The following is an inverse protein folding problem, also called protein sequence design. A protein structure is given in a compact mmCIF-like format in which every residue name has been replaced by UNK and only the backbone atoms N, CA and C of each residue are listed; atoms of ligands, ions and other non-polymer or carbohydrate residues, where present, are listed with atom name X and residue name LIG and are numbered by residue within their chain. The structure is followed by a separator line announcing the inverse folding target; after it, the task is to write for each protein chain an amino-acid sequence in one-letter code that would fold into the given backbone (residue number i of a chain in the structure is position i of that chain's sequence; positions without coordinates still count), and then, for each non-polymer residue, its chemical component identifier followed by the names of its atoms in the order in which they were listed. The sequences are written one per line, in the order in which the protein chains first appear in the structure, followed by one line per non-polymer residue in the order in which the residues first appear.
data_IF_195831193927
#
_entry.id   IF_195831193927
#
_cell.length_a   1.000
_cell.length_b   1.000
_cell.length_c   1.000
_cell.angle_alpha   90.00
_cell.angle_beta   90.00
_cell.angle_gamma   90.00
#
_symmetry.space_group_name_H-M   'P 1'
#
loop_
_entity.id
_entity.type
_entity.pdbx_description
1 polymer ?
#
# COMPACT_ATOMS: atom_id res chain seq x y z
N UNK A 1 -21.75 8.22 9.10
CA UNK A 1 -20.46 7.99 8.36
C UNK A 1 -20.30 7.26 8.03
N UNK A 2 -19.27 7.61 7.04
CA UNK A 2 -19.48 6.95 5.64
C UNK A 2 -17.90 6.24 5.66
N UNK A 3 -17.67 4.51 5.60
CA UNK A 3 -16.90 3.75 5.48
C UNK A 3 -16.06 3.95 4.12
N UNK A 4 -14.97 3.78 4.53
CA UNK A 4 -13.53 3.99 3.55
C UNK A 4 -13.78 2.87 2.76
N UNK A 5 -13.52 3.21 1.60
CA UNK A 5 -13.45 2.42 -0.05
C UNK A 5 -12.50 1.48 0.56
N UNK A 6 -12.87 0.47 -0.05
CA UNK A 6 -11.91 -0.88 -0.10
C UNK A 6 -11.96 -1.40 -1.59
N UNK A 7 -10.88 -2.08 -1.69
CA UNK A 7 -10.78 -2.86 -2.87
C UNK A 7 -11.60 -3.83 -3.13
N UNK A 8 -11.72 -4.44 -4.42
CA UNK A 8 -12.45 -5.66 -4.67
C UNK A 8 -11.86 -6.65 -4.31
N UNK A 9 -12.31 -7.88 -3.60
CA UNK A 9 -11.92 -9.18 -2.85
C UNK A 9 -11.07 -9.55 -4.40
N UNK A 10 -11.17 -9.62 -5.58
CA UNK A 10 -10.22 -9.75 -6.87
C UNK A 10 -9.44 -9.50 -7.95
N UNK A 11 -9.10 -8.09 -7.14
CA UNK A 11 -8.45 -7.34 -8.02
C UNK A 11 -7.18 -7.66 -8.13
N UNK A 12 -6.26 -7.15 -9.10
CA UNK A 12 -5.46 -7.94 -8.97
C UNK A 12 -4.39 -6.94 -9.13
N UNK A 13 -3.29 -7.15 -8.32
CA UNK A 13 -2.23 -6.73 -7.53
C UNK A 13 -2.03 -5.15 -8.98
N UNK A 14 -1.74 -5.71 -10.42
CA UNK A 14 -1.17 -4.14 -11.01
C UNK A 14 -2.37 -3.40 -10.95
N UNK A 15 -3.78 -4.30 -10.89
CA UNK A 15 -4.44 -2.65 -11.20
C UNK A 15 -5.10 -2.39 -9.73
N UNK A 16 -4.51 -2.47 -8.82
CA UNK A 16 -4.42 -2.08 -7.01
C UNK A 16 -3.46 -0.96 -7.32
N UNK A 17 -2.43 -1.53 -7.55
CA UNK A 17 -1.29 -0.32 -7.62
C UNK A 17 -1.33 0.76 -8.57
N UNK A 18 -1.78 0.48 -9.97
CA UNK A 18 -2.19 1.63 -11.14
C UNK A 18 -3.09 2.59 -10.90
N UNK A 19 -3.95 1.95 -10.17
CA UNK A 19 -5.46 2.55 -10.54
C UNK A 19 -6.10 2.43 -8.76
N UNK A 20 -6.44 1.47 -8.85
CA UNK A 20 -7.02 1.97 -7.42
C UNK A 20 -7.01 2.79 -6.03
N UNK A 21 -5.82 2.28 -5.63
CA UNK A 21 -4.70 2.75 -4.64
C UNK A 21 -4.52 4.42 -5.25
N UNK A 22 -4.21 4.86 -6.05
CA UNK A 22 -4.08 6.65 -6.44
C UNK A 22 -5.68 6.88 -6.28
N UNK A 23 -6.36 5.97 -7.33
CA UNK A 23 -8.09 6.89 -7.31
C UNK A 23 -8.36 6.78 -5.61
N UNK A 24 -8.46 6.07 -4.75
CA UNK A 24 -8.78 5.53 -3.55
C UNK A 24 -8.30 7.21 -2.70
N UNK A 25 -7.02 7.18 -2.83
CA UNK A 25 -6.73 8.21 -2.19
C UNK A 25 -6.78 9.79 -2.62
N UNK A 26 -5.97 9.72 -3.94
CA UNK A 26 -6.59 11.14 -5.05
C UNK A 26 -8.24 11.57 -4.37
N UNK A 27 -9.00 10.93 -4.79
CA UNK A 27 -10.21 11.18 -4.38
C UNK A 27 -10.68 11.10 -3.17
N UNK A 28 -10.43 11.19 -1.97
CA UNK A 28 -10.81 11.35 -0.36
C UNK A 28 -9.90 12.07 -0.34
N UNK A 29 -10.72 12.95 0.47
CA UNK A 29 -9.91 14.43 1.15
C UNK A 29 -9.17 13.70 2.51
N UNK A 30 -9.62 12.63 2.96
CA UNK A 30 -9.12 12.48 4.31
C UNK A 30 -7.83 11.74 4.70
N UNK A 31 -7.80 10.85 3.32
CA UNK A 31 -6.45 9.99 2.95
C UNK A 31 -5.68 11.10 2.57
N UNK A 32 -5.91 12.36 1.58
CA UNK A 32 -4.83 13.34 1.18
C UNK A 32 -4.81 13.94 2.17
N UNK A 33 -5.25 14.54 2.92
CA UNK A 33 -4.75 15.04 4.29
C UNK A 33 -3.60 14.14 4.84
N UNK A 34 -3.78 12.76 5.05
CA UNK A 34 -2.31 12.23 5.83
C UNK A 34 -1.39 12.80 4.70
N UNK A 35 -1.06 12.09 3.32
CA UNK A 35 -0.31 12.79 2.66
C UNK A 35 0.35 13.94 2.16
N UNK A 36 -0.33 14.95 3.04
CA UNK A 36 0.27 16.36 2.39
C UNK A 36 1.46 16.64 3.19
N UNK A 37 2.31 17.13 1.81
CA UNK A 37 3.53 17.52 2.64
C UNK A 37 4.35 16.09 2.66
N UNK A 38 4.00 14.92 2.35
CA UNK A 38 4.62 13.65 2.52
C UNK A 38 5.24 13.75 0.76
N UNK A 39 6.61 12.91 0.82
CA UNK A 39 7.01 12.83 -0.52
C UNK A 39 7.79 11.57 0.20
N UNK A 40 7.69 10.56 -0.69
CA UNK A 40 8.03 8.77 -0.19
C UNK A 40 7.67 8.07 -1.60
N UNK A 41 8.51 7.17 -1.35
CA UNK A 41 8.71 6.25 -2.41
C UNK A 41 8.58 4.93 -1.51
N UNK A 42 7.43 4.13 -2.31
CA UNK A 42 7.57 2.83 -1.46
C UNK A 42 7.44 1.78 -2.73
N UNK A 43 8.35 0.80 -2.29
CA UNK A 43 8.24 -0.26 -3.22
C UNK A 43 7.26 -1.84 -2.55
N UNK A 44 6.18 -2.44 -2.97
CA UNK A 44 5.74 -3.34 -2.86
C UNK A 44 5.94 -5.22 -3.50
N UNK A 45 6.74 -6.02 -2.52
CA UNK A 45 7.36 -7.18 -3.03
C UNK A 45 6.08 -8.18 -2.55
N UNK A 46 5.24 -8.59 -3.55
CA UNK A 46 4.42 -9.83 -3.17
C UNK A 46 4.76 -11.15 -3.46
N UNK A 47 4.72 -11.89 -2.92
CA UNK A 47 5.15 -13.23 -2.89
C UNK A 47 4.23 -14.43 -3.73
N UNK A 48 4.33 -15.16 -4.12
CA UNK A 48 3.44 -15.83 -4.83
C UNK A 48 2.63 -16.06 -6.17
N UNK A 49 1.90 -16.94 -6.52
CA UNK A 49 1.71 -16.57 -7.88
C UNK A 49 0.11 -15.57 -7.64
N UNK A 50 0.69 -14.81 -9.18
CA UNK A 50 -0.10 -13.50 -9.50
C UNK A 50 0.79 -12.52 -8.57
N UNK A 51 1.81 -12.47 -7.81
CA UNK A 51 2.96 -11.57 -7.26
C UNK A 51 3.58 -10.88 -8.12
N UNK A 52 4.16 -10.15 -7.55
CA UNK A 52 5.10 -9.40 -8.46
C UNK A 52 5.87 -8.56 -7.26
N UNK A 53 6.76 -6.84 -8.07
CA UNK A 53 6.89 -5.83 -7.70
C UNK A 53 6.21 -4.93 -7.94
N UNK A 54 5.51 -3.94 -7.10
CA UNK A 54 5.14 -3.02 -7.05
C UNK A 54 5.49 -1.56 -6.35
N UNK A 55 5.18 -0.06 -6.99
CA UNK A 55 5.36 0.88 -6.04
C UNK A 55 4.11 1.79 -6.24
N UNK A 56 4.27 2.73 -5.14
CA UNK A 56 3.63 4.10 -4.74
C UNK A 56 4.23 5.14 -4.73
N UNK A 57 4.39 5.91 -5.26
CA UNK A 57 5.14 7.55 -5.06
C UNK A 57 4.14 8.07 -4.76
N UNK A 58 4.23 9.04 -3.52
CA UNK A 58 3.69 10.41 -2.91
C UNK A 58 4.80 11.21 -3.04
N UNK A 59 3.78 12.54 -3.62
CA UNK A 59 4.14 13.65 -3.89
C UNK A 59 3.46 15.16 -4.28
N UNK A 60 3.14 15.91 -3.86
CA UNK A 60 2.57 17.26 -4.22
C UNK A 60 0.75 16.72 -4.13
N UNK A 61 0.99 16.14 -2.85
CA UNK A 61 -0.20 15.68 -2.42
C UNK A 61 -0.94 15.17 -3.66
N UNK A 62 -0.65 13.78 -4.16
CA UNK A 62 -1.09 12.85 -4.97
C UNK A 62 -0.25 11.72 -4.85
N UNK A 63 -1.13 10.37 -5.49
CA UNK A 63 -0.38 9.12 -5.68
C UNK A 63 -0.39 9.10 -6.88
N UNK A 64 0.99 7.82 -7.23
CA UNK A 64 0.67 7.48 -8.57
C UNK A 64 1.07 5.91 -8.47
N UNK A 65 0.70 5.27 -9.18
CA UNK A 65 1.73 3.69 -8.81
C UNK A 65 1.53 3.26 -9.88
N UNK A 66 2.34 2.04 -9.90
CA UNK A 66 2.69 1.36 -11.57
C UNK A 66 3.07 -0.36 -10.98
N UNK A 67 3.30 -1.36 -12.09
CA UNK A 67 4.40 -2.29 -11.64
C UNK A 67 6.10 -2.31 -11.70
N UNK A 68 6.57 -2.96 -10.95
CA UNK A 68 8.43 -2.64 -11.48
C UNK A 68 9.18 -2.53 -9.70
N UNK A 69 10.53 -2.09 -10.33
CA UNK A 69 11.27 -1.69 -8.65
C UNK A 69 11.48 -0.37 -9.17
N UNK A 70 11.39 0.28 -7.93
CA UNK A 70 12.19 1.72 -7.58
C UNK A 70 13.94 1.62 -6.91
N UNK A 71 14.48 2.40 -7.94
CA UNK A 71 15.93 2.64 -8.08
C UNK A 71 16.41 2.74 -6.16
N UNK A 72 16.08 4.04 -5.59
CA UNK A 72 15.92 4.17 -4.28
C UNK A 72 14.79 3.96 -3.27
N UNK A 73 14.19 3.01 -2.79
CA UNK A 73 12.63 3.31 -1.99
C UNK A 73 13.19 3.62 -0.90
N UNK A 74 12.22 4.51 0.14
CA UNK A 74 12.07 4.88 0.78
C UNK A 74 11.73 3.93 2.03
N UNK A 75 11.26 3.03 1.66
CA UNK A 75 10.57 1.50 2.63
C UNK A 75 10.25 1.06 1.14
N UNK A 76 10.21 -0.48 1.80
CA UNK A 76 10.21 -1.75 1.12
C UNK A 76 9.02 -2.61 2.06
N UNK A 77 8.16 -3.06 1.52
CA UNK A 77 7.26 -3.92 2.03
C UNK A 77 6.94 -4.88 1.31
N UNK A 78 7.23 -6.16 2.22
CA UNK A 78 7.52 -7.07 1.18
C UNK A 78 6.09 -8.52 2.29
N UNK A 79 5.32 -8.83 1.56
CA UNK A 79 4.42 -10.03 2.33
C UNK A 79 4.22 -10.84 1.28
N UNK A 80 3.44 -11.95 0.83
CA UNK A 80 2.45 -12.61 -0.07
C UNK A 80 1.22 -12.35 -0.37
N UNK A 81 0.78 -12.57 -1.54
CA UNK A 81 -0.79 -12.40 -2.33
C UNK A 81 -1.63 -12.67 -1.47
N UNK A 82 -1.66 -13.93 -0.59
CA UNK A 82 -2.93 -14.01 0.59
C UNK A 82 -2.57 -13.21 1.24
N UNK A 83 -1.90 -13.02 1.82
CA UNK A 83 -1.91 -12.09 3.39
C UNK A 83 -2.27 -10.60 2.70
N UNK A 84 -1.59 -10.04 1.28
CA UNK A 84 -2.07 -8.68 0.86
C UNK A 84 -3.56 -8.77 1.01
N UNK A 85 -4.23 -9.70 0.40
CA UNK A 85 -5.61 -10.13 0.12
C UNK A 85 -6.38 -9.96 1.21
N UNK A 86 -5.91 -10.08 2.34
CA UNK A 86 -6.69 -9.98 4.01
C UNK A 86 -6.23 -8.79 4.49
N UNK A 87 -5.28 -8.42 4.31
CA UNK A 87 -5.25 -6.98 4.67
C UNK A 87 -6.19 -6.35 3.38
N UNK A 88 -6.14 -5.92 2.02
CA UNK A 88 -7.05 -5.14 1.98
C UNK A 88 -8.37 -5.49 2.18
N UNK A 89 -9.20 -7.19 2.88
CA UNK A 89 -10.50 -7.13 2.87
C UNK A 89 -10.76 -6.78 5.16
N UNK A 90 -9.77 -6.71 5.38
CA UNK A 90 -9.94 -5.68 6.47
C UNK A 90 -9.71 -7.41 7.75
N UNK A 91 -9.20 -8.24 7.04
CA UNK A 91 -9.29 -9.54 7.75
C UNK A 91 -8.30 -10.20 9.06
N UNK A 92 -6.95 -8.82 8.34
CA UNK A 92 -5.92 -8.73 8.94
C UNK A 92 -5.16 -7.62 9.09
N UNK A 93 -5.01 -6.81 10.35
CA UNK A 93 -4.24 -5.79 10.52
C UNK A 93 -2.75 -5.66 10.22
N UNK A 94 -2.31 -4.86 9.79
CA UNK A 94 -1.20 -4.44 9.32
C UNK A 94 -0.13 -4.77 10.97
N UNK A 95 -0.28 -4.81 11.75
CA UNK A 95 0.77 -4.40 13.16
C UNK A 95 0.20 -6.26 13.20
N UNK A 96 -0.90 -7.13 13.33
CA UNK A 96 -1.00 -8.05 13.44
C UNK A 96 0.01 -9.11 12.55
N UNK A 97 0.01 -8.73 11.62
CA UNK A 97 0.26 -9.30 10.05
C UNK A 97 2.44 -9.01 10.52
N UNK A 98 2.38 -7.80 10.88
CA UNK A 98 4.16 -7.47 10.98
C UNK A 98 4.75 -8.90 12.34
N UNK A 99 3.42 -8.81 13.64
CA UNK A 99 4.10 -9.15 14.43
C UNK A 99 3.91 -11.66 14.43
N UNK A 100 3.17 -11.58 13.38
CA UNK A 100 3.26 -12.89 13.01
C UNK A 100 4.80 -13.28 12.25
N UNK A 101 4.80 -12.40 11.42
CA UNK A 101 6.32 -12.44 10.33
C UNK A 101 5.73 -12.45 8.72
N UNK A 102 3.94 -12.23 8.81
CA UNK A 102 3.45 -12.29 7.63
C UNK A 102 3.58 -11.02 6.52
N UNK A 103 4.28 -9.85 7.38
CA UNK A 103 4.55 -8.90 6.60
C UNK A 103 5.94 -8.28 6.98
N UNK A 104 6.90 -7.63 6.32
CA UNK A 104 7.75 -7.49 6.37
C UNK A 104 7.90 -5.78 5.71
N UNK A 105 8.99 -5.17 6.68
CA UNK A 105 9.41 -3.87 6.13
C UNK A 105 10.91 -3.48 6.51
N UNK A 106 11.48 -3.07 5.58
CA UNK A 106 12.71 -2.44 5.62
C UNK A 106 12.51 -0.91 5.28
N UNK A 107 13.07 0.06 6.08
CA UNK A 107 13.23 1.23 5.72
C UNK A 107 12.38 2.42 7.12
N UNK A 108 11.75 3.01 7.10
CA UNK A 108 11.44 4.00 7.82
C UNK A 108 10.24 3.56 8.49
N UNK A 109 9.97 3.19 9.52
CA UNK A 109 8.74 3.02 10.64
C UNK A 109 7.60 4.12 10.64
N UNK A 110 8.24 4.99 10.14
CA UNK A 110 7.37 6.10 9.97
C UNK A 110 6.38 5.83 8.86
N UNK A 111 7.14 5.75 8.06
CA UNK A 111 5.98 5.27 6.34
C UNK A 111 5.55 4.10 6.60
N UNK A 112 5.88 3.16 7.34
CA UNK A 112 5.17 2.23 7.52
C UNK A 112 3.84 2.06 7.59
N UNK A 113 3.80 2.91 9.48
CA UNK A 113 2.79 3.36 10.14
C UNK A 113 1.52 4.34 8.69
N UNK A 114 2.44 5.47 8.34
CA UNK A 114 1.45 6.14 7.37
C UNK A 114 0.70 5.64 6.06
N UNK A 115 1.69 4.15 5.72
CA UNK A 115 0.83 3.67 4.29
C UNK A 115 -0.31 2.59 5.00
N UNK A 116 -0.12 2.37 6.32
CA UNK A 116 -1.58 1.59 7.03
C UNK A 116 -2.65 2.48 6.95
N UNK A 117 -2.31 3.92 7.09
CA UNK A 117 -3.55 4.53 7.46
C UNK A 117 -3.94 5.63 6.60
N UNK A 118 -2.99 5.81 5.00
CA UNK A 118 -3.54 5.62 4.02
C UNK A 118 -3.74 4.70 3.19
N UNK A 119 -3.43 3.55 2.96
CA UNK A 119 -4.42 2.21 2.29
C UNK A 119 -4.43 1.17 3.03
N UNK A 120 -4.36 1.13 4.33
CA UNK A 120 -4.98 0.01 5.17
C UNK A 120 -6.66 -0.03 5.50
#
# INVERSE_FOLDING_TARGET
MTERARPPDDIAPADFFRRWAPDAVNGDPERRGKIEGLNARIQFELAGEGGGTFWLELANGTVRGDEGRLDAPDLVLSTDVDTWRKLNAGEIKAPTAVMKGKLRYKGSTYLALKVHFIIG
#
